data_IF_120207755648
#
_entry.id   IF_120207755648
#
_cell.length_a   1.000
_cell.length_b   1.000
_cell.length_c   1.000
_cell.angle_alpha   90.00
_cell.angle_beta   90.00
_cell.angle_gamma   90.00
#
_symmetry.space_group_name_H-M   'P 1'
#
loop_
_entity.id
_entity.type
_entity.pdbx_description
1 polymer ?
#
# COMPACT_ATOMS: atom_id res chain seq x y z
N UNK A 1 1.69 17.57 0.47
CA UNK A 1 0.65 15.99 0.24
C UNK A 1 1.54 15.03 1.20
N UNK A 2 0.83 14.44 2.33
CA UNK A 2 1.77 13.69 3.40
C UNK A 2 0.77 11.91 2.92
N UNK A 3 1.65 11.54 2.50
CA UNK A 3 0.58 10.07 2.31
C UNK A 3 1.14 8.32 2.65
N UNK A 4 1.45 8.98 3.86
CA UNK A 4 1.81 8.20 5.28
C UNK A 4 2.58 7.34 5.40
N UNK A 5 2.38 5.88 5.74
CA UNK A 5 3.79 5.19 5.75
C UNK A 5 3.81 4.62 3.96
N UNK A 6 4.68 3.97 3.90
CA UNK A 6 5.59 3.19 2.92
C UNK A 6 5.49 1.63 2.94
N UNK A 7 5.85 1.10 2.05
CA UNK A 7 6.00 -0.11 1.48
C UNK A 7 6.03 -0.54 0.03
N UNK A 8 6.70 -1.63 -0.16
CA UNK A 8 6.66 -2.31 -1.50
C UNK A 8 5.94 -3.40 -1.38
N UNK A 9 4.72 -3.88 -2.20
CA UNK A 9 3.72 -4.50 -2.12
C UNK A 9 4.02 -5.95 -3.24
N UNK A 10 4.78 -6.78 -3.08
CA UNK A 10 5.34 -8.60 -3.87
C UNK A 10 4.10 -8.78 -4.07
N UNK A 11 4.15 -8.96 -5.87
CA UNK A 11 3.37 -9.99 -6.28
C UNK A 11 4.26 -11.11 -5.78
N UNK A 12 3.75 -12.15 -5.16
CA UNK A 12 4.02 -13.78 -5.21
C UNK A 12 3.49 -14.74 -6.04
N UNK A 13 3.97 -15.34 -6.27
CA UNK A 13 3.21 -17.46 -6.85
C UNK A 13 2.88 -18.11 -5.63
N UNK A 14 3.72 -17.98 -4.64
CA UNK A 14 3.67 -18.68 -3.48
C UNK A 14 4.30 -18.18 -2.19
N UNK A 15 3.19 -17.74 -1.59
CA UNK A 15 3.52 -16.62 -0.51
C UNK A 15 3.81 -17.59 0.69
N UNK A 16 3.85 -18.94 1.09
CA UNK A 16 5.18 -19.53 2.38
C UNK A 16 6.11 -19.61 2.01
N UNK A 17 6.39 -19.56 0.87
CA UNK A 17 7.93 -19.98 -0.03
C UNK A 17 8.55 -18.39 0.57
N UNK A 18 8.14 -17.40 -0.08
CA UNK A 18 8.25 -16.00 -0.01
C UNK A 18 8.40 -15.72 1.48
N UNK A 19 7.46 -15.80 1.92
CA UNK A 19 7.70 -15.61 3.81
C UNK A 19 8.73 -16.21 4.17
N UNK A 20 9.15 -17.44 4.22
CA UNK A 20 10.14 -18.33 4.74
C UNK A 20 11.63 -17.45 3.93
N UNK A 21 11.56 -17.09 2.63
CA UNK A 21 12.32 -16.86 1.87
C UNK A 21 13.11 -15.33 3.13
N UNK A 22 11.65 -14.13 3.08
CA UNK A 22 12.30 -13.00 3.85
C UNK A 22 11.91 -12.90 4.85
N UNK A 23 12.08 -14.50 5.56
CA UNK A 23 12.41 -14.48 7.27
C UNK A 23 14.29 -14.70 7.31
N UNK A 24 14.14 -15.37 6.52
CA UNK A 24 16.12 -15.54 6.29
C UNK A 24 17.02 -14.24 6.20
N UNK A 25 16.23 -13.11 5.89
CA UNK A 25 16.60 -11.94 5.76
C UNK A 25 16.30 -11.25 6.82
N UNK A 26 15.77 -11.64 7.84
CA UNK A 26 15.34 -11.07 9.50
C UNK A 26 14.34 -10.90 9.37
N UNK A 27 13.36 -10.31 8.10
CA UNK A 27 11.76 -10.12 8.14
C UNK A 27 11.31 -10.74 9.44
N UNK A 28 10.11 -10.25 9.81
CA UNK A 28 9.04 -10.39 10.59
C UNK A 28 7.81 -10.48 10.48
N UNK A 29 6.67 -10.90 10.39
CA UNK A 29 5.12 -10.91 9.99
C UNK A 29 4.65 -9.78 11.34
N UNK A 30 4.27 -8.74 10.89
CA UNK A 30 3.41 -8.29 11.51
C UNK A 30 2.28 -7.58 11.49
N UNK A 31 1.68 -8.53 10.51
CA UNK A 31 -0.01 -7.77 9.85
C UNK A 31 -0.33 -8.96 8.76
N UNK A 32 -1.44 -9.28 8.95
CA UNK A 32 -1.91 -10.25 7.36
C UNK A 32 -2.70 -11.63 7.72
N UNK A 33 -3.03 -12.01 7.10
CA UNK A 33 -3.56 -13.54 7.27
C UNK A 33 -2.92 -14.51 5.36
N UNK A 34 -1.77 -15.22 5.76
CA UNK A 34 -1.16 -16.35 4.92
C UNK A 34 -2.09 -16.78 4.18
N UNK A 35 -3.51 -17.37 5.10
CA UNK A 35 -4.63 -18.22 4.33
C UNK A 35 -5.52 -16.99 3.68
N UNK A 36 -5.31 -15.83 3.44
CA UNK A 36 -5.84 -15.44 2.12
C UNK A 36 -4.97 -14.91 1.35
N UNK A 37 -3.87 -15.44 1.24
CA UNK A 37 -3.08 -14.68 0.38
C UNK A 37 -2.46 -13.23 0.65
N UNK A 38 -2.35 -12.71 1.70
CA UNK A 38 -1.46 -11.34 1.97
C UNK A 38 -0.60 -11.29 3.61
N UNK A 39 0.50 -11.02 3.63
CA UNK A 39 1.40 -10.53 4.87
C UNK A 39 2.06 -9.40 4.58
N UNK A 40 2.02 -8.77 5.68
CA UNK A 40 2.95 -7.40 5.92
C UNK A 40 4.13 -8.15 6.30
N UNK A 41 5.21 -7.62 6.33
CA UNK A 41 6.57 -8.25 6.93
C UNK A 41 7.68 -6.49 7.17
N UNK A 42 8.12 -6.80 8.45
CA UNK A 42 8.97 -5.76 8.72
C UNK A 42 10.82 -6.60 9.57
N UNK A 43 11.38 -5.57 8.61
CA UNK A 43 12.69 -5.91 9.04
C UNK A 43 13.76 -4.07 9.56
N UNK A 44 12.98 -4.04 10.90
CA UNK A 44 13.92 -2.72 11.03
C UNK A 44 12.69 -1.39 10.58
N UNK A 45 13.03 -0.64 10.10
CA UNK A 45 12.49 0.79 9.54
C UNK A 45 11.95 -0.08 7.70
N UNK A 46 12.47 -1.42 7.13
CA UNK A 46 11.89 -1.44 6.33
C UNK A 46 10.60 -2.66 6.74
N UNK A 47 9.63 -1.61 5.59
CA UNK A 47 8.52 -2.68 5.61
C UNK A 47 8.18 -3.39 3.81
N UNK A 48 7.55 -4.23 4.20
CA UNK A 48 7.14 -5.23 2.85
C UNK A 48 6.23 -5.70 2.62
N UNK A 49 5.16 -5.99 1.73
CA UNK A 49 3.95 -6.68 1.83
C UNK A 49 4.46 -7.72 0.78
N UNK A 50 3.83 -8.74 0.44
CA UNK A 50 3.71 -9.99 -0.27
C UNK A 50 1.95 -9.99 -0.41
N UNK A 51 1.93 -10.54 -1.61
CA UNK A 51 0.54 -10.48 -2.03
C UNK A 51 0.35 -11.48 -3.08
N UNK A 52 -0.35 -12.65 -3.20
CA UNK A 52 -0.46 -13.28 -3.76
C UNK A 52 -2.02 -13.45 -4.73
N UNK A 53 -1.60 -13.68 -5.71
CA UNK A 53 -2.73 -13.37 -6.47
C UNK A 53 -3.38 -12.03 -6.92
N UNK A 54 -3.30 -11.16 -6.67
CA UNK A 54 -3.71 -9.93 -5.93
C UNK A 54 -3.14 -8.49 -6.98
N UNK A 55 -1.96 -8.84 -7.40
CA UNK A 55 -1.43 -7.55 -8.68
C UNK A 55 -0.82 -8.27 -9.32
N UNK A 56 -0.95 -7.77 -10.97
CA UNK A 56 0.33 -8.03 -11.98
C UNK A 56 1.35 -7.61 -11.78
N UNK A 57 1.89 -7.10 -10.99
CA UNK A 57 3.32 -6.34 -11.05
C UNK A 57 3.17 -5.61 -9.21
N UNK A 58 4.70 -6.07 -8.78
CA UNK A 58 4.79 -5.35 -7.78
C UNK A 58 4.22 -3.57 -7.62
N UNK A 59 3.86 -3.33 -6.50
CA UNK A 59 3.01 -1.75 -6.22
C UNK A 59 3.93 -0.86 -5.09
N UNK A 60 3.96 0.05 -5.31
CA UNK A 60 4.35 1.19 -4.62
C UNK A 60 3.26 1.38 -3.89
N UNK A 61 3.10 0.73 -2.55
CA UNK A 61 1.98 1.34 -2.20
C UNK A 61 2.17 2.21 -0.68
N UNK A 62 1.38 3.41 -0.58
CA UNK A 62 0.95 4.19 0.54
C UNK A 62 -0.24 4.41 1.36
N UNK A 63 0.45 4.43 2.38
CA UNK A 63 -1.02 4.55 3.43
C UNK A 63 -1.69 5.60 4.45
N UNK A 64 -2.16 6.82 3.78
CA UNK A 64 -2.56 8.09 4.56
C UNK A 64 -2.84 7.43 5.89
N UNK A 65 -2.82 8.29 7.00
CA UNK A 65 -3.21 8.12 8.04
C UNK A 65 -2.47 6.55 9.22
N UNK A 66 -1.61 6.54 8.39
CA UNK A 66 -0.59 5.60 8.88
C UNK A 66 1.04 6.59 9.37
N UNK A 67 1.51 5.69 10.55
CA UNK A 67 3.21 6.47 10.57
C UNK A 67 3.77 5.35 10.16
N UNK A 68 4.75 4.94 9.92
CA UNK A 68 6.17 3.78 9.56
C UNK A 68 5.79 2.69 10.34
N UNK A 69 5.14 2.34 11.46
CA UNK A 69 4.93 1.46 12.62
C UNK A 69 3.55 0.92 12.17
N UNK A 70 2.53 1.31 11.29
CA UNK A 70 1.41 1.08 11.11
C UNK A 70 0.24 1.61 12.32
N UNK A 71 0.66 2.74 12.73
CA UNK A 71 -0.32 3.65 14.20
C UNK A 71 -0.98 4.91 13.29
N UNK A 72 -2.01 4.61 13.84
CA UNK A 72 -3.52 5.54 13.31
C UNK A 72 -2.88 6.95 13.95
N UNK A 73 -2.60 8.06 12.80
CA UNK A 73 -2.26 8.87 12.68
C UNK A 73 -3.61 9.85 13.76
N UNK A 74 -3.26 10.97 14.59
CA UNK A 74 -4.53 12.19 14.71
C UNK A 74 -5.26 12.95 13.60
N UNK A 75 -4.07 13.26 12.97
CA UNK A 75 -4.56 14.03 11.61
C UNK A 75 -3.92 13.26 10.81
N UNK A 76 -4.88 13.67 9.26
CA UNK A 76 -4.51 12.86 7.54
C UNK A 76 -5.13 13.57 6.80
N UNK A 77 -4.24 14.11 5.60
CA UNK A 77 -5.47 14.01 4.57
C UNK A 77 -6.35 12.75 3.67
N UNK A 78 -7.29 12.93 3.97
CA UNK A 78 -8.59 12.19 2.97
C UNK A 78 -8.22 11.77 1.62
N UNK A 79 -8.96 10.75 1.16
CA UNK A 79 -8.15 10.16 0.23
C UNK A 79 -9.21 10.77 -0.88
N UNK A 80 -9.73 11.60 -0.98
CA UNK A 80 -10.31 12.38 -1.84
C UNK A 80 -10.06 13.66 -2.44
N UNK A 81 -9.46 13.91 -0.98
CA UNK A 81 -8.31 15.21 -1.15
C UNK A 81 -7.59 14.98 -1.45
N UNK A 82 -6.72 13.68 -1.61
CA UNK A 82 -5.40 13.16 -2.62
C UNK A 82 -5.73 13.18 -3.78
N UNK A 83 -6.99 12.43 -4.26
CA UNK A 83 -7.56 12.13 -5.53
C UNK A 83 -7.66 14.13 -6.61
N UNK A 84 -8.31 14.87 -5.74
CA UNK A 84 -8.11 16.06 -6.10
C UNK A 84 -7.27 16.91 -6.24
N UNK A 85 -6.23 17.02 -5.13
CA UNK A 85 -4.80 17.61 -5.54
C UNK A 85 -3.94 16.88 -6.52
N UNK A 86 -4.30 15.12 -6.85
CA UNK A 86 -3.18 15.02 -8.16
C UNK A 86 -4.03 15.04 -9.28
N UNK A 87 -5.16 15.40 -9.31
CA UNK A 87 -6.01 15.55 -10.55
C UNK A 87 -5.57 16.77 -11.10
N UNK A 88 -5.40 17.90 -10.22
CA UNK A 88 -5.08 18.96 -10.40
C UNK A 88 -3.92 19.76 -10.86
N UNK A 89 -2.61 18.63 -10.32
CA UNK A 89 -1.48 18.44 -11.09
C UNK A 89 -0.86 17.71 -12.25
N UNK A 90 -2.58 17.25 -13.03
CA UNK A 90 -1.99 16.89 -14.31
C UNK A 90 -2.35 15.18 -14.20
N UNK A 91 -2.33 14.58 -13.08
CA UNK A 91 -2.16 13.79 -13.25
C UNK A 91 -3.30 12.41 -13.45
N UNK A 92 -3.32 11.46 -13.97
CA UNK A 92 -4.50 10.36 -14.76
C UNK A 92 -4.19 9.55 -13.25
N UNK A 93 -5.51 9.01 -12.67
CA UNK A 93 -5.76 8.19 -11.88
C UNK A 93 -6.46 6.96 -12.61
N UNK A 94 -5.80 5.68 -12.36
CA UNK A 94 -6.60 4.37 -12.92
C UNK A 94 -7.60 3.97 -12.19
N UNK A 95 -7.54 3.74 -10.93
CA UNK A 95 -8.74 4.01 -10.03
C UNK A 95 -9.07 5.07 -8.67
N UNK A 96 -9.99 5.25 -8.99
CA UNK A 96 -10.59 6.82 -8.24
C UNK A 96 -11.90 6.41 -7.32
N UNK A 97 -10.88 6.86 -5.96
CA UNK A 97 -11.86 6.69 -4.64
C UNK A 97 -13.44 7.37 -4.92
N UNK A 98 -14.57 7.07 -4.37
CA UNK A 98 -16.33 7.32 -4.61
C UNK A 98 -16.07 8.86 -4.06
N UNK A 99 -15.92 10.18 -4.37
CA UNK A 99 -16.08 11.57 -4.06
C UNK A 99 -17.37 11.95 -3.04
N UNK A 100 -18.48 10.71 -3.51
CA UNK A 100 -19.42 11.29 -2.63
C UNK A 100 -19.23 10.39 -1.45
N UNK A 101 -18.33 9.38 -1.06
CA UNK A 101 -18.01 8.32 -0.29
C UNK A 101 -17.40 9.22 1.16
N UNK A 102 -16.97 8.43 2.16
CA UNK A 102 -16.48 8.63 3.50
C UNK A 102 -15.72 7.61 4.16
N UNK A 103 -14.43 8.10 4.86
CA UNK A 103 -13.54 6.53 5.34
C UNK A 103 -12.63 6.01 4.08
N UNK A 104 -13.07 4.54 4.46
CA UNK A 104 -11.67 3.93 4.00
C UNK A 104 -12.22 3.83 2.23
N UNK A 105 -11.02 3.88 1.29
CA UNK A 105 -10.99 3.51 0.10
C UNK A 105 -9.63 3.68 -0.57
N UNK A 106 -9.11 3.63 -1.86
CA UNK A 106 -8.33 4.07 -2.59
C UNK A 106 -7.92 4.15 -4.05
N UNK A 107 -6.96 5.11 -4.21
CA UNK A 107 -6.91 5.38 -5.41
C UNK A 107 -5.26 4.57 -6.44
N UNK A 108 -5.22 4.35 -7.18
CA UNK A 108 -4.16 3.72 -7.96
C UNK A 108 -3.98 4.81 -9.37
N UNK A 109 -2.51 5.22 -9.94
CA UNK A 109 -2.13 5.34 -10.83
C UNK A 109 -0.40 5.19 -11.00
N UNK A 110 -0.16 5.14 -11.79
CA UNK A 110 1.14 4.80 -13.21
C UNK A 110 1.89 5.90 -12.99
N UNK A 111 3.26 6.02 -13.15
CA UNK A 111 4.37 6.71 -12.98
C UNK A 111 4.92 6.97 -14.39
N UNK A 112 5.94 7.56 -14.99
CA UNK A 112 6.13 7.91 -16.20
C UNK A 112 7.07 6.62 -16.37
N UNK A 113 7.59 5.71 -15.61
CA UNK A 113 8.28 4.63 -16.22
C UNK A 113 7.24 3.10 -15.76
N UNK A 114 6.01 3.29 -15.74
CA UNK A 114 4.75 2.28 -15.56
C UNK A 114 5.52 1.45 -14.36
N UNK A 115 5.59 1.88 -13.04
CA UNK A 115 5.28 1.65 -11.73
C UNK A 115 4.43 2.12 -11.40
N UNK A 116 3.44 0.62 -10.53
CA UNK A 116 1.97 0.90 -10.56
C UNK A 116 2.47 1.78 -8.98
N UNK A 117 1.63 2.60 -8.66
CA UNK A 117 1.32 3.39 -7.12
C UNK A 117 -0.05 3.43 -6.65
N UNK A 118 -0.25 2.77 -5.62
CA UNK A 118 -1.73 2.48 -4.64
C UNK A 118 -1.14 3.65 -3.50
N UNK A 119 -2.14 4.38 -3.15
CA UNK A 119 -3.02 4.85 -2.05
C UNK A 119 -3.75 4.19 -1.83
N UNK A 120 -3.75 3.57 -0.77
CA UNK A 120 -4.75 2.72 -0.01
C UNK A 120 -5.09 3.55 1.39
N UNK A 121 -5.95 4.25 1.76
CA UNK A 121 -6.35 4.74 3.10
C UNK A 121 -7.11 3.57 4.06
N UNK A 122 -7.20 3.11 5.06
CA UNK A 122 -7.79 2.25 5.71
C UNK A 122 -8.68 2.79 7.00
N UNK A 123 -8.12 3.94 7.32
CA UNK A 123 -8.67 4.18 8.74
C UNK A 123 -9.75 5.49 7.85
#
# INVERSE_FOLDING_TARGET
>A
MELGSFSVSLTVEDIEASRAFYAKLGFVEVHGEESQGWLILRNDQCTIGLFQGMFDKNILTFNPGWNQEGETLGEFADIRELQKHLKAEGLTLIKEPDESGSGPDSLTLVDPDDNPILIDQHV
#
